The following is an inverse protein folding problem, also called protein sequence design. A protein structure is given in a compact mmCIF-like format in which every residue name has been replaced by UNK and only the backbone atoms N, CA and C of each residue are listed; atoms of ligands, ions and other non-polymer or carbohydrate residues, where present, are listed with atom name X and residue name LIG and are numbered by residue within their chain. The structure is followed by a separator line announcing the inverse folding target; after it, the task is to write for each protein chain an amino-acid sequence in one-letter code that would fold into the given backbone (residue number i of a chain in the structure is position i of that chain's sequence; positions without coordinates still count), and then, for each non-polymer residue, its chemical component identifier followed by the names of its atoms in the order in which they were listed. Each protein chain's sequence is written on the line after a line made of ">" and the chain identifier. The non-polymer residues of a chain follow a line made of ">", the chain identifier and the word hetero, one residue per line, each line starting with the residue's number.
data_IF_584676971179
#
_entry.id   IF_584676971179
#
_cell.length_a   1.000
_cell.length_b   1.000
_cell.length_c   1.000
_cell.angle_alpha   90.00
_cell.angle_beta   90.00
_cell.angle_gamma   90.00
#
_symmetry.space_group_name_H-M   'P 1'
#
loop_
_entity.id
_entity.type
_entity.pdbx_description
1 polymer ?
#
# COMPACT_ATOMS: atom_id res chain seq x y z
N UNK A 1 28.19 8.69 7.28
CA UNK A 1 28.92 8.86 6.34
C UNK A 1 28.37 8.07 5.38
N UNK A 2 28.61 7.00 4.91
CA UNK A 2 27.90 6.13 3.91
C UNK A 2 26.53 5.92 3.92
N UNK A 3 26.01 6.00 5.36
CA UNK A 3 24.40 6.02 4.86
C UNK A 3 23.63 7.77 4.55
N UNK A 4 24.55 8.68 4.94
CA UNK A 4 23.63 9.68 4.34
C UNK A 4 23.93 9.87 2.69
N UNK A 5 24.97 9.15 2.64
CA UNK A 5 25.95 9.24 0.76
C UNK A 5 24.96 8.37 0.55
N UNK A 6 24.37 7.25 0.81
CA UNK A 6 23.01 6.13 0.39
C UNK A 6 21.95 7.52 -0.07
N UNK A 7 21.35 8.10 1.24
CA UNK A 7 19.92 8.55 1.33
C UNK A 7 20.14 9.46 0.15
N UNK A 8 21.01 10.22 0.71
CA UNK A 8 21.23 11.54 -0.41
C UNK A 8 20.82 10.76 -2.04
N UNK A 9 21.65 9.82 -2.29
CA UNK A 9 21.22 9.47 -3.72
C UNK A 9 20.23 8.59 -4.81
N UNK A 10 19.58 8.38 -3.74
CA UNK A 10 17.67 8.12 -3.91
C UNK A 10 17.18 9.01 -3.34
N UNK A 11 17.71 10.76 -3.11
CA UNK A 11 16.69 11.78 -2.77
C UNK A 11 15.84 11.99 -1.41
N UNK A 12 16.17 10.80 -0.56
CA UNK A 12 15.42 11.00 1.10
C UNK A 12 16.42 12.44 2.13
N UNK A 13 16.58 13.06 1.36
CA UNK A 13 17.51 14.50 2.24
C UNK A 13 17.00 15.11 3.46
N UNK A 14 15.43 14.28 3.79
CA UNK A 14 14.84 14.70 4.56
C UNK A 14 14.91 13.62 5.95
N UNK A 15 15.83 12.31 5.58
CA UNK A 15 16.01 11.50 6.41
C UNK A 15 17.23 11.70 6.79
N UNK A 16 17.69 11.60 8.22
CA UNK A 16 19.18 11.96 8.43
C UNK A 16 19.56 10.39 9.42
N UNK A 17 20.66 10.42 8.74
CA UNK A 17 21.54 9.02 9.61
C UNK A 17 21.92 8.95 10.88
N UNK A 18 21.63 9.96 11.65
CA UNK A 18 22.24 10.22 12.78
C UNK A 18 20.95 9.85 13.56
N UNK A 19 19.76 10.15 13.05
CA UNK A 19 18.61 10.37 13.46
C UNK A 19 18.18 8.66 14.49
N UNK A 20 17.21 8.58 15.16
CA UNK A 20 16.75 7.13 15.94
C UNK A 20 15.14 6.99 15.17
N UNK A 21 15.34 5.83 14.18
CA UNK A 21 14.76 5.67 12.78
C UNK A 21 13.06 5.53 13.41
N UNK A 22 12.79 4.96 15.57
CA UNK A 22 11.67 5.46 15.87
C UNK A 22 10.99 6.73 15.67
N UNK A 23 11.51 7.57 15.48
CA UNK A 23 11.08 9.48 15.30
C UNK A 23 10.54 9.10 14.12
N UNK A 24 10.59 8.67 13.16
CA UNK A 24 10.01 8.42 11.65
C UNK A 24 8.86 8.23 11.36
N UNK A 25 7.99 8.37 10.71
CA UNK A 25 6.53 7.70 10.45
C UNK A 25 6.89 6.66 9.62
N UNK A 26 6.05 5.52 9.67
CA UNK A 26 6.22 4.31 9.15
C UNK A 26 6.28 3.82 7.70
N UNK A 27 6.29 5.04 6.72
CA UNK A 27 6.50 5.31 5.24
C UNK A 27 8.14 5.41 5.39
N UNK A 28 8.21 6.41 5.93
CA UNK A 28 9.92 6.60 6.12
C UNK A 28 10.56 5.58 6.42
N UNK A 29 10.25 4.84 7.17
CA UNK A 29 11.16 3.86 7.62
C UNK A 29 10.75 2.79 7.12
N UNK A 30 9.60 2.38 6.48
CA UNK A 30 9.65 1.56 5.05
C UNK A 30 10.60 2.18 3.84
N UNK A 31 10.82 3.17 3.47
CA UNK A 31 11.71 3.75 2.13
C UNK A 31 13.37 3.61 2.74
N UNK A 32 13.63 3.97 4.59
CA UNK A 32 14.94 3.03 4.79
C UNK A 32 15.43 1.98 4.49
N UNK A 33 14.59 1.33 5.05
CA UNK A 33 14.54 -0.67 4.45
C UNK A 33 14.91 -0.58 3.01
N UNK A 34 14.44 -0.42 2.38
CA UNK A 34 14.39 -0.65 0.84
C UNK A 34 15.77 -0.28 0.82
N UNK A 35 16.42 1.39 0.87
CA UNK A 35 17.20 1.82 0.46
C UNK A 35 18.35 1.47 1.25
N UNK A 36 18.11 1.13 2.42
CA UNK A 36 19.65 0.15 3.03
C UNK A 36 20.04 -1.61 2.45
N UNK A 37 18.50 -1.95 1.73
CA UNK A 37 19.02 -3.29 0.75
C UNK A 37 19.41 -3.00 -0.29
N UNK A 38 19.33 -1.84 -1.13
CA UNK A 38 20.38 -1.42 -2.21
C UNK A 38 22.20 -1.05 -1.62
N UNK A 39 22.36 -0.92 -0.54
CA UNK A 39 23.74 -0.82 -0.23
C UNK A 39 24.52 -1.67 -0.66
N UNK A 40 24.61 -2.64 -0.89
CA UNK A 40 25.63 -3.63 -1.50
C UNK A 40 25.56 -3.93 -2.80
N UNK A 41 24.82 -3.49 -3.33
CA UNK A 41 24.49 -3.12 -5.15
C UNK A 41 24.36 -5.11 -5.43
N UNK A 42 22.95 -4.76 -5.01
CA UNK A 42 22.23 -6.07 -5.62
C UNK A 42 22.02 -6.50 -6.81
N UNK A 43 22.29 -7.53 -7.34
CA UNK A 43 21.78 -8.35 -8.84
C UNK A 43 20.51 -8.24 -8.58
N UNK A 44 19.92 -8.67 -8.24
CA UNK A 44 18.36 -8.57 -7.99
C UNK A 44 17.99 -8.17 -6.96
N UNK A 45 16.75 -6.85 -6.55
CA UNK A 45 16.40 -6.82 -5.40
C UNK A 45 14.83 -6.94 -5.41
N UNK A 46 14.47 -7.98 -4.61
CA UNK A 46 12.91 -8.14 -4.37
C UNK A 46 12.14 -7.23 -3.65
N UNK A 47 10.84 -7.32 -4.29
CA UNK A 47 9.81 -6.13 -3.48
C UNK A 47 8.79 -6.19 -3.39
N UNK A 48 8.51 -6.59 -2.36
CA UNK A 48 7.44 -7.70 -1.68
C UNK A 48 6.40 -6.95 -1.08
N UNK A 49 5.09 -6.90 -1.35
CA UNK A 49 4.27 -6.25 -0.70
C UNK A 49 4.19 -4.72 -0.02
N UNK A 50 5.08 -4.27 -0.53
CA UNK A 50 5.45 -3.28 -0.04
C UNK A 50 4.91 -1.55 0.14
N UNK A 51 3.97 -1.45 -1.24
CA UNK A 51 3.53 -0.57 -1.72
C UNK A 51 1.90 -0.40 -0.83
N UNK A 52 1.76 -1.19 -0.45
CA UNK A 52 0.47 -1.54 0.80
C UNK A 52 0.18 -0.74 1.63
N UNK A 53 1.67 -0.80 2.06
CA UNK A 53 2.16 0.01 3.26
C UNK A 53 2.48 1.96 2.96
N UNK A 54 2.86 2.11 2.02
CA UNK A 54 2.58 3.14 1.48
C UNK A 54 1.52 4.45 0.90
N UNK A 55 1.84 5.34 1.22
CA UNK A 55 1.14 6.52 0.42
C UNK A 55 1.13 6.79 -0.43
N UNK A 56 0.39 7.88 -1.83
CA UNK A 56 1.02 7.87 -3.03
C UNK A 56 2.48 7.98 -2.98
N UNK A 57 2.85 9.20 -2.63
CA UNK A 57 4.24 9.70 -2.32
C UNK A 57 5.07 9.14 -2.26
N UNK A 58 5.03 7.80 -1.17
CA UNK A 58 6.46 6.72 -0.81
C UNK A 58 6.21 5.85 -2.14
N UNK A 59 5.08 5.54 -2.54
CA UNK A 59 4.80 4.55 -3.30
C UNK A 59 5.98 5.54 -4.51
N UNK A 60 5.51 6.43 -5.53
CA UNK A 60 6.22 6.93 -6.25
C UNK A 60 8.12 7.09 -6.03
N UNK A 61 8.41 7.27 -4.99
CA UNK A 61 9.88 7.01 -4.02
C UNK A 61 10.25 5.83 -4.41
N UNK A 62 9.33 4.79 -3.97
CA UNK A 62 10.24 3.26 -4.01
C UNK A 62 10.04 2.84 -5.75
N UNK A 63 8.92 3.22 -6.17
CA UNK A 63 9.30 2.62 -7.92
C UNK A 63 10.65 3.87 -8.29
N UNK A 64 10.72 4.90 -8.41
CA UNK A 64 11.90 5.65 -8.54
C UNK A 64 13.38 4.73 -8.12
N UNK A 65 13.11 4.51 -6.51
CA UNK A 65 14.46 3.67 -6.47
C UNK A 65 14.50 2.11 -7.36
N UNK A 66 13.12 1.64 -7.40
CA UNK A 66 13.26 0.34 -8.69
C UNK A 66 13.87 0.54 -9.61
N UNK A 67 13.59 1.73 -10.34
CA UNK A 67 14.12 2.11 -11.50
C UNK A 67 15.80 2.60 -11.40
N UNK A 68 16.21 3.02 -10.46
CA UNK A 68 17.57 3.22 -10.27
C UNK A 68 18.39 1.91 -10.08
N UNK A 69 17.59 0.86 -9.70
CA UNK A 69 18.30 -0.14 -9.63
C UNK A 69 18.48 -1.13 -10.92
N UNK A 70 16.96 -0.88 -11.53
CA UNK A 70 17.29 -1.52 -12.85
C UNK A 70 18.50 -0.74 -14.12
N UNK A 71 18.49 0.49 -14.20
CA UNK A 71 19.46 1.39 -14.83
C UNK A 71 20.82 1.18 -14.52
N UNK A 72 21.34 0.76 -13.21
CA UNK A 72 22.43 -0.32 -13.35
C UNK A 72 22.77 -1.45 -13.37
N UNK A 73 22.20 -1.50 -14.47
CA UNK A 73 21.80 -2.87 -14.97
C UNK A 73 21.59 -4.28 -14.03
N UNK A 74 20.83 -4.39 -13.04
CA UNK A 74 20.46 -5.02 -11.76
C UNK A 74 19.18 -5.53 -12.08
N UNK A 75 18.22 -6.18 -11.88
CA UNK A 75 17.16 -6.99 -11.95
C UNK A 75 16.39 -6.44 -10.04
N UNK A 76 15.25 -6.31 -10.88
CA UNK A 76 14.19 -5.90 -9.76
C UNK A 76 13.06 -7.36 -10.23
N UNK A 77 12.64 -7.83 -8.83
CA UNK A 77 11.52 -8.55 -9.06
C UNK A 77 10.15 -7.76 -8.06
N UNK A 78 9.29 -7.53 -8.61
CA UNK A 78 8.24 -6.87 -7.94
C UNK A 78 7.03 -7.79 -7.68
N UNK A 79 6.56 -7.50 -6.59
CA UNK A 79 5.82 -8.68 -5.89
C UNK A 79 4.67 -7.07 -5.70
N UNK A 80 3.14 -7.62 -6.08
CA UNK A 80 1.68 -6.76 -5.79
C UNK A 80 0.63 -7.42 -6.18
N UNK A 81 -0.39 -6.98 -5.25
CA UNK A 81 -1.83 -7.75 -5.50
C UNK A 81 -2.34 -6.16 -6.48
N UNK A 82 -1.67 -5.27 -6.51
CA UNK A 82 -2.33 -3.91 -6.98
C UNK A 82 -1.90 -4.05 -8.87
N UNK A 83 -2.84 -4.41 -9.77
CA UNK A 83 -2.47 -4.60 -11.05
C UNK A 83 -2.37 -3.87 -11.68
N UNK A 84 -2.64 -2.33 -11.58
CA UNK A 84 -2.23 -1.06 -11.77
C UNK A 84 -0.85 -0.49 -12.34
N UNK A 85 0.01 -1.11 -10.96
CA UNK A 85 1.05 -0.77 -10.45
C UNK A 85 1.81 -2.04 -11.00
N UNK A 86 1.49 -3.31 -11.12
CA UNK A 86 2.14 -3.89 -11.62
C UNK A 86 2.54 -4.04 -13.17
N UNK A 87 1.50 -3.68 -13.65
CA UNK A 87 1.34 -2.90 -15.42
C UNK A 87 2.18 -2.08 -15.90
N UNK A 88 1.95 -1.13 -14.57
CA UNK A 88 2.77 0.09 -14.84
C UNK A 88 4.06 0.04 -15.14
N UNK A 89 4.77 -0.46 -13.79
CA UNK A 89 5.97 -0.73 -13.17
C UNK A 89 6.87 -2.10 -13.99
N UNK A 90 6.34 -3.23 -13.94
CA UNK A 90 7.15 -3.99 -14.76
C UNK A 90 7.48 -4.10 -16.70
N UNK A 91 7.91 -5.14 -16.88
CA UNK A 91 8.05 -5.16 -18.13
C UNK A 91 7.75 -6.69 -18.73
N UNK A 92 7.98 -7.44 -17.96
CA UNK A 92 7.22 -8.86 -17.54
C UNK A 92 6.55 -9.28 -16.69
N UNK A 93 5.24 -9.90 -16.88
CA UNK A 93 4.61 -9.86 -15.50
C UNK A 93 3.93 -11.70 -15.85
N UNK A 94 4.98 -12.40 -14.42
CA UNK A 94 4.49 -13.75 -14.27
C UNK A 94 2.97 -13.53 -13.52
N UNK A 95 2.08 -14.23 -13.43
CA UNK A 95 1.32 -14.79 -12.40
C UNK A 95 1.14 -16.25 -11.81
N UNK A 96 1.43 -16.22 -10.71
CA UNK A 96 1.35 -17.42 -9.51
C UNK A 96 -0.09 -17.43 -9.08
N UNK A 97 -0.35 -19.06 -9.21
CA UNK A 97 -1.76 -19.36 -8.34
C UNK A 97 -1.69 -20.55 -7.35
N UNK A 98 -1.67 -20.77 -6.36
CA UNK A 98 -1.68 -22.06 -5.24
C UNK A 98 -0.31 -22.30 -5.52
N UNK A 99 0.65 -21.66 -5.71
CA UNK A 99 2.00 -22.09 -5.88
C UNK A 99 2.58 -22.32 -7.06
N UNK A 100 1.27 -22.47 -8.37
CA UNK A 100 2.17 -22.76 -9.21
C UNK A 100 1.55 -21.77 -10.29
N UNK A 101 3.03 -21.46 -11.21
CA UNK A 101 3.00 -20.49 -12.50
C UNK A 101 1.93 -20.67 -13.22
N UNK A 102 1.24 -20.22 -13.47
CA UNK A 102 0.07 -20.02 -14.49
C UNK A 102 -0.04 -19.53 -15.94
N UNK A 103 0.83 -18.58 -16.01
CA UNK A 103 1.50 -17.90 -17.24
C UNK A 103 2.22 -16.36 -17.27
N UNK A 104 2.97 -16.13 -18.31
CA UNK A 104 3.52 -14.77 -18.16
C UNK A 104 3.63 -14.26 -19.24
N UNK A 105 3.24 -12.87 -19.36
CA UNK A 105 3.17 -11.99 -20.38
C UNK A 105 3.69 -10.72 -20.33
N UNK A 106 3.79 -9.86 -21.00
CA UNK A 106 4.54 -8.90 -21.41
C UNK A 106 4.18 -7.92 -21.53
N UNK A 107 4.71 -6.62 -20.41
CA UNK A 107 3.31 -5.31 -20.22
C UNK A 107 2.89 -4.83 -21.89
N UNK A 108 3.18 -4.90 -22.61
CA UNK A 108 2.09 -4.86 -23.91
C UNK A 108 1.11 -5.55 -23.98
N UNK A 109 1.07 -6.88 -23.73
CA UNK A 109 -0.03 -7.68 -23.36
C UNK A 109 -1.00 -7.71 -22.24
N UNK A 110 -0.43 -7.21 -21.20
CA UNK A 110 -0.83 -7.06 -19.75
C UNK A 110 -2.14 -5.67 -20.18
N UNK A 111 -3.44 -6.01 -19.67
CA UNK A 111 -4.51 -5.58 -19.14
C UNK A 111 -5.14 -5.98 -17.89
N UNK A 112 -5.74 -4.86 -16.70
CA UNK A 112 -6.36 -5.58 -15.89
C UNK A 112 -7.33 -7.17 -15.96
N UNK A 113 -8.08 -6.91 -16.88
CA UNK A 113 -9.33 -8.13 -17.11
C UNK A 113 -8.12 -9.17 -17.24
N UNK A 114 -7.36 -9.28 -18.39
CA UNK A 114 -6.18 -10.38 -18.77
C UNK A 114 -5.43 -10.88 -17.57
N UNK A 115 -5.27 -9.90 -16.76
CA UNK A 115 -4.11 -10.39 -15.27
C UNK A 115 -5.26 -11.24 -14.08
N UNK A 116 -6.49 -10.74 -14.15
CA UNK A 116 -7.82 -11.00 -13.31
C UNK A 116 -8.02 -12.59 -14.17
N UNK A 117 -8.38 -12.35 -15.02
CA UNK A 117 -8.50 -14.32 -15.83
C UNK A 117 -7.44 -14.91 -15.23
N UNK A 118 -6.38 -14.92 -15.15
CA UNK A 118 -5.29 -15.48 -15.40
C UNK A 118 -4.94 -16.22 -13.52
N UNK A 119 -5.55 -14.93 -13.00
CA UNK A 119 -5.23 -15.04 -11.08
C UNK A 119 -6.43 -16.14 -10.82
N UNK A 120 -7.66 -15.71 -11.17
CA UNK A 120 -8.75 -16.32 -10.65
C UNK A 120 -9.18 -17.53 -11.71
N UNK A 121 -8.96 -17.28 -12.59
CA UNK A 121 -9.01 -18.99 -13.33
C UNK A 121 -10.20 -18.84 -14.31
N UNK A 122 -11.42 -17.73 -14.24
CA UNK A 122 -12.51 -18.06 -14.84
C UNK A 122 -12.81 -16.47 -14.81
N UNK A 123 -14.20 -16.34 -16.11
CA UNK A 123 -14.37 -15.04 -16.52
C UNK A 123 -15.07 -14.51 -15.24
N UNK A 124 -14.43 -13.29 -14.48
CA UNK A 124 -15.31 -12.38 -13.87
C UNK A 124 -16.75 -12.17 -14.43
N UNK A 125 -17.52 -13.00 -14.12
CA UNK A 125 -19.18 -12.00 -14.59
C UNK A 125 -18.98 -10.85 -13.20
N UNK A 126 -19.68 -9.88 -13.70
CA UNK A 126 -19.85 -8.52 -12.92
C UNK A 126 -20.86 -8.60 -11.97
N UNK A 127 -20.46 -9.86 -11.10
CA UNK A 127 -21.49 -9.75 -10.16
C UNK A 127 -20.74 -10.15 -8.80
N UNK A 128 -19.49 -9.23 -8.35
CA UNK A 128 -18.70 -8.97 -7.35
C UNK A 128 -19.20 -8.08 -6.40
N UNK A 129 -20.19 -6.87 -6.61
CA UNK A 129 -20.84 -6.13 -5.99
C UNK A 129 -21.79 -5.73 -5.22
N UNK A 130 -21.95 -6.06 -3.60
CA UNK A 130 -23.05 -6.24 -2.81
C UNK A 130 -24.58 -4.99 -3.54
N UNK A 131 -25.09 -6.14 -4.23
CA UNK A 131 -26.46 -5.52 -4.82
C UNK A 131 -27.82 -5.20 -4.13
N UNK A 132 -27.52 -5.25 -2.85
CA UNK A 132 -28.38 -5.11 -1.58
C UNK A 132 -28.16 -3.77 -1.26
N UNK A 133 -28.50 -2.95 -2.07
CA UNK A 133 -27.88 -1.17 -1.88
C UNK A 133 -29.97 -0.87 -1.78
N UNK A 134 -29.87 -0.14 -0.75
CA UNK A 134 -31.32 0.82 -0.41
C UNK A 134 -32.23 -0.43 0.53
N UNK A 135 -31.86 -1.32 1.31
CA UNK A 135 -32.29 -1.85 2.51
C UNK A 135 -32.54 -0.46 3.54
N UNK A 136 -33.29 -0.42 3.75
CA UNK A 136 -33.43 0.45 5.48
C UNK A 136 -32.70 0.33 6.29
N UNK A 137 -31.31 0.89 6.44
CA UNK A 137 -30.86 0.78 7.88
C UNK A 137 -32.13 0.91 8.86
N UNK A 138 -31.39 0.42 10.32
CA UNK A 138 -32.16 0.32 11.37
C UNK A 138 -32.10 2.07 12.15
N UNK A 139 -33.06 2.50 12.11
CA UNK A 139 -32.84 3.94 13.33
C UNK A 139 -32.36 3.30 14.74
N UNK A 140 -31.98 2.31 15.07
CA UNK A 140 -31.54 1.66 16.40
C UNK A 140 -30.14 2.18 16.60
N UNK A 141 -29.21 3.10 17.21
CA UNK A 141 -28.07 3.54 17.15
C UNK A 141 -27.74 2.38 18.62
N UNK A 142 -26.21 1.52 17.89
CA UNK A 142 -25.49 0.82 18.83
C UNK A 142 -24.51 1.41 19.45
N UNK A 143 -23.68 2.29 18.80
CA UNK A 143 -22.41 3.02 19.05
C UNK A 143 -22.89 4.87 18.48
N UNK A 144 -22.36 5.47 19.12
CA UNK A 144 -22.18 6.91 19.25
C UNK A 144 -21.05 7.66 20.19
N UNK A 145 -20.21 8.08 18.97
CA UNK A 145 -19.18 9.47 19.40
C UNK A 145 -19.52 10.41 18.99
N UNK A 146 -19.54 11.64 20.06
CA UNK A 146 -19.89 12.95 20.45
C UNK A 146 -19.01 13.87 20.72
N UNK A 147 -18.14 14.72 19.85
CA UNK A 147 -17.45 15.38 20.12
C UNK A 147 -15.93 14.87 20.57
N UNK A 148 -15.48 13.71 20.39
CA UNK A 148 -14.48 12.98 20.69
C UNK A 148 -13.07 13.27 20.19
N UNK A 149 -12.44 13.84 21.63
CA UNK A 149 -10.98 14.59 21.30
C UNK A 149 -9.99 13.12 21.71
N UNK A 150 -8.99 13.10 20.85
CA UNK A 150 -7.79 12.58 20.99
C UNK A 150 -6.56 13.43 20.99
N UNK A 151 -5.55 13.98 21.91
CA UNK A 151 -4.77 14.99 21.61
C UNK A 151 -3.55 14.59 20.47
N UNK A 152 -3.59 14.98 19.01
CA UNK A 152 -2.93 15.08 18.50
C UNK A 152 -3.04 13.64 16.97
N UNK A 153 -4.68 13.66 17.20
CA UNK A 153 -4.78 12.03 16.20
C UNK A 153 -5.81 12.45 15.91
N UNK A 154 -7.15 12.85 17.05
CA UNK A 154 -8.57 13.15 16.08
C UNK A 154 -8.99 14.27 17.00
N UNK A 155 -9.51 14.56 16.04
CA UNK A 155 -10.45 16.49 16.66
C UNK A 155 -11.59 16.58 16.53
N UNK A 156 -12.40 16.90 17.77
CA UNK A 156 -14.10 16.45 17.32
C UNK A 156 -14.81 15.65 16.36
N UNK A 157 -14.56 14.15 16.88
CA UNK A 157 -14.97 13.12 16.08
C UNK A 157 -16.84 13.02 16.49
N UNK A 158 -17.33 13.19 15.48
CA UNK A 158 -18.96 13.05 15.74
C UNK A 158 -19.74 11.84 14.75
N UNK A 159 -19.50 11.06 14.96
CA UNK A 159 -20.47 9.35 14.20
C UNK A 159 -21.29 8.65 15.02
N UNK A 160 -21.99 8.35 14.40
CA UNK A 160 -23.67 7.19 15.16
C UNK A 160 -23.25 5.94 14.22
N UNK A 161 -23.20 4.51 14.89
CA UNK A 161 -23.45 3.37 14.19
C UNK A 161 -24.94 3.09 14.52
N UNK A 162 -25.33 2.68 13.55
CA UNK A 162 -26.57 2.21 13.12
C UNK A 162 -26.57 0.37 13.35
N UNK A 163 -27.89 -0.05 14.28
CA UNK A 163 -27.80 -2.00 13.64
C UNK A 163 -28.10 -2.31 12.65
N UNK A 164 -27.32 -3.43 11.93
CA UNK A 164 -27.54 -4.05 10.71
C UNK A 164 -26.66 -3.12 9.65
N UNK A 165 -26.41 -1.73 10.20
CA UNK A 165 -24.87 -1.13 9.17
C UNK A 165 -23.79 -1.36 9.01
N UNK A 166 -23.00 -0.92 8.00
CA UNK A 166 -21.92 -1.16 7.89
C UNK A 166 -21.39 -0.03 7.43
N UNK A 167 -20.44 0.70 8.52
CA UNK A 167 -19.84 1.93 8.11
C UNK A 167 -18.66 2.04 7.88
N UNK A 168 -18.49 2.76 6.70
CA UNK A 168 -16.94 2.81 6.22
C UNK A 168 -16.55 4.18 6.33
N UNK A 169 -15.33 4.08 6.92
CA UNK A 169 -14.26 4.88 7.36
C UNK A 169 -13.20 4.93 6.31
N UNK A 170 -12.84 5.89 5.54
CA UNK A 170 -11.84 6.23 4.83
C UNK A 170 -10.98 7.65 4.72
N UNK A 171 -9.90 7.99 4.21
CA UNK A 171 -9.28 8.73 4.07
C UNK A 171 -7.47 8.71 3.97
N UNK A 172 -7.17 9.61 3.68
CA UNK A 172 -5.78 9.87 2.92
C UNK A 172 -4.46 8.92 4.12
N UNK A 173 -3.23 8.38 4.06
CA UNK A 173 -2.45 8.46 4.85
C UNK A 173 -2.64 9.54 5.72
N UNK A 174 -2.02 9.15 7.15
CA UNK A 174 -1.78 10.21 8.32
C UNK A 174 -3.32 11.24 8.81
N UNK A 175 -4.25 10.95 7.95
CA UNK A 175 -5.64 11.68 8.00
C UNK A 175 -6.17 11.26 9.72
N UNK A 176 -5.56 10.20 10.65
CA UNK A 176 -5.60 9.65 11.49
C UNK A 176 -6.73 8.26 11.79
N UNK A 177 -7.26 8.11 10.42
CA UNK A 177 -7.99 6.72 10.40
C UNK A 177 -7.39 5.49 10.74
N UNK A 178 -5.70 5.17 11.00
CA UNK A 178 -5.28 4.21 12.13
C UNK A 178 -6.09 4.11 13.66
N UNK A 179 -6.07 5.52 13.86
CA UNK A 179 -6.59 6.15 15.67
C UNK A 179 -7.90 5.92 15.80
N UNK A 180 -8.74 5.04 15.48
CA UNK A 180 -10.15 4.84 15.10
C UNK A 180 -9.98 3.47 16.28
N UNK A 181 -8.83 2.85 15.80
CA UNK A 181 -9.19 1.41 16.02
C UNK A 181 -8.53 1.25 17.62
N UNK A 182 -7.85 2.48 18.19
CA UNK A 182 -7.63 2.64 19.30
C UNK A 182 -8.93 3.41 20.31
N UNK A 183 -9.86 3.36 19.66
CA UNK A 183 -10.81 3.92 20.65
C UNK A 183 -11.74 2.69 21.56
N UNK A 184 -10.91 2.67 22.47
CA UNK A 184 -11.99 1.36 23.49
C UNK A 184 -13.19 2.03 23.87
N UNK A 185 -14.09 1.36 23.74
CA UNK A 185 -15.48 1.81 24.12
C UNK A 185 -15.46 1.51 25.62
N UNK A 186 -15.53 2.14 26.26
CA UNK A 186 -15.58 2.32 27.74
C UNK A 186 -17.02 2.12 28.35
#
# INVERSE_FOLDING_TARGET
>A
RKATELLKKYGFDRIKASDIIDNYNFEDRKLVEIVKSTYFNPKVLVVDETTTALGQKGREELFKVMHKVRDTGNCVIFISHDLEEVIEQSDNISVLRDGVKIGSITKAEATPDRLKALMVGREIGDNYYRTDYGEEISKEIVLSAKNVTVKGQIEDLNLELHKGEILGIGGLSECGTVSYTHLRAH
#
